data_IF_466152344821
#
_entry.id   IF_466152344821
#
_cell.length_a   1.000
_cell.length_b   1.000
_cell.length_c   1.000
_cell.angle_alpha   90.00
_cell.angle_beta   90.00
_cell.angle_gamma   90.00
#
_symmetry.space_group_name_H-M   'P 1'
#
loop_
_entity.id
_entity.type
_entity.pdbx_description
1 polymer ?
#
# COMPACT_ATOMS: atom_id res chain seq x y z
N UNK A 1 19.03 3.53 -15.12
CA UNK A 1 18.11 3.00 -14.49
C UNK A 1 18.34 1.21 -15.15
N UNK A 2 18.70 0.65 -14.07
CA UNK A 2 19.16 -0.97 -15.08
C UNK A 2 18.28 -1.48 -15.06
N UNK A 3 17.83 -1.98 -16.19
CA UNK A 3 16.31 -2.35 -17.46
C UNK A 3 16.02 -3.69 -16.24
N UNK A 4 16.94 -4.55 -15.51
CA UNK A 4 16.87 -5.85 -15.19
C UNK A 4 16.72 -5.63 -13.77
N UNK A 5 16.12 -4.65 -12.88
CA UNK A 5 16.20 -4.36 -11.52
C UNK A 5 14.44 -4.09 -11.07
N UNK A 6 13.76 -4.96 -10.31
CA UNK A 6 12.58 -4.80 -9.79
C UNK A 6 12.27 -3.55 -9.40
N UNK A 7 11.09 -2.77 -9.75
CA UNK A 7 10.27 -2.03 -8.98
C UNK A 7 9.68 -2.55 -7.26
N UNK A 8 10.26 -2.58 -6.49
CA UNK A 8 8.86 -2.43 -5.17
C UNK A 8 8.04 -1.01 -5.37
N UNK A 9 6.83 -1.75 -5.26
CA UNK A 9 5.47 -1.40 -4.92
C UNK A 9 4.54 -1.52 -3.27
N UNK A 10 5.07 -0.54 -2.78
CA UNK A 10 4.09 -0.12 -1.37
C UNK A 10 2.61 0.29 -2.00
N UNK A 11 1.89 -0.23 -1.32
CA UNK A 11 0.41 -0.14 -1.05
C UNK A 11 0.21 0.74 0.29
N UNK A 12 -0.63 2.07 0.44
CA UNK A 12 -0.75 2.87 1.32
C UNK A 12 -1.45 2.17 2.51
N UNK A 13 -2.67 2.19 2.46
CA UNK A 13 -3.82 1.34 3.38
C UNK A 13 -3.29 0.09 3.60
N UNK A 14 -3.39 0.32 5.74
CA UNK A 14 -2.75 -0.83 6.51
C UNK A 14 -1.28 -1.06 5.85
N UNK A 15 -0.45 -0.56 5.04
CA UNK A 15 0.74 -0.55 4.88
C UNK A 15 2.04 0.85 5.46
N UNK A 16 1.68 1.40 4.75
CA UNK A 16 2.05 2.74 5.35
C UNK A 16 1.34 3.85 6.11
N UNK A 17 -0.09 3.66 5.61
CA UNK A 17 -0.99 4.49 6.19
C UNK A 17 -2.21 3.90 7.43
N UNK A 18 -2.10 4.53 8.36
CA UNK A 18 -3.09 3.74 9.37
C UNK A 18 -4.87 3.86 9.39
N UNK A 19 -4.84 3.36 7.94
CA UNK A 19 -6.39 3.53 7.54
C UNK A 19 -7.19 3.24 8.78
N UNK A 20 -7.16 2.24 9.04
CA UNK A 20 -7.84 0.25 9.91
C UNK A 20 -7.72 1.76 11.17
N UNK A 21 -7.03 2.40 11.65
CA UNK A 21 -7.33 2.64 12.71
C UNK A 21 -8.25 3.71 13.28
N UNK A 22 -7.70 4.83 11.88
CA UNK A 22 -8.50 6.20 11.58
C UNK A 22 -9.75 5.75 11.44
N UNK A 23 -10.37 4.46 10.85
CA UNK A 23 -11.27 4.51 10.53
C UNK A 23 -12.22 4.64 11.74
N UNK A 24 -11.89 2.92 12.60
CA UNK A 24 -12.37 2.66 13.69
C UNK A 24 -12.59 4.06 14.84
N UNK A 25 -11.53 4.83 14.42
CA UNK A 25 -11.99 6.00 15.75
C UNK A 25 -12.81 6.99 15.09
N UNK A 26 -13.23 7.24 13.97
CA UNK A 26 -14.06 8.09 12.75
C UNK A 26 -16.01 7.24 13.16
N UNK A 27 -15.12 5.96 13.25
CA UNK A 27 -16.89 5.42 13.39
C UNK A 27 -17.06 4.89 14.84
N UNK A 28 -16.41 5.26 15.97
CA UNK A 28 -16.21 5.02 17.27
C UNK A 28 -16.54 3.74 17.83
N UNK A 29 -15.42 3.23 17.31
CA UNK A 29 -15.35 1.56 17.84
C UNK A 29 -13.79 1.15 17.86
N UNK A 30 -13.57 0.03 18.84
CA UNK A 30 -12.22 -0.57 19.12
C UNK A 30 -12.04 -0.83 17.66
N UNK A 31 -12.69 -1.53 16.81
CA UNK A 31 -11.78 -2.50 15.58
C UNK A 31 -12.67 -2.51 14.27
N UNK A 32 -13.03 -1.91 13.30
CA UNK A 32 -13.58 -1.86 12.49
C UNK A 32 -14.44 -3.02 11.74
N UNK A 33 -14.18 -3.59 12.21
CA UNK A 33 -14.57 -5.35 11.88
C UNK A 33 -15.70 -5.57 13.15
N UNK A 34 -16.11 -4.95 13.83
CA UNK A 34 -17.62 -4.85 15.03
C UNK A 34 -18.31 -4.00 14.20
N UNK A 35 -18.67 -3.51 13.11
CA UNK A 35 -19.48 -2.53 12.25
C UNK A 35 -20.50 -3.61 11.31
N UNK A 36 -21.48 -3.50 11.43
CA UNK A 36 -22.02 -4.13 10.37
C UNK A 36 -22.30 -3.27 9.22
N UNK A 37 -22.78 -3.55 8.04
CA UNK A 37 -22.75 -3.13 6.55
C UNK A 37 -23.24 -1.97 6.43
N UNK A 38 -24.27 -1.75 7.21
CA UNK A 38 -24.78 -0.41 7.59
C UNK A 38 -24.31 0.40 7.79
N UNK A 39 -23.60 0.38 9.11
CA UNK A 39 -22.52 1.23 9.79
C UNK A 39 -21.60 1.51 9.01
N UNK A 40 -20.73 0.76 8.59
CA UNK A 40 -19.85 0.73 7.77
C UNK A 40 -20.49 1.59 6.10
N UNK A 41 -21.22 1.87 5.82
CA UNK A 41 -21.63 2.46 5.00
C UNK A 41 -21.44 3.95 4.73
N UNK A 42 -22.44 4.04 6.42
CA UNK A 42 -22.80 5.15 7.00
C UNK A 42 -21.37 5.96 7.14
N UNK A 43 -20.46 5.11 7.24
CA UNK A 43 -18.93 5.74 8.21
C UNK A 43 -18.00 5.83 6.51
N UNK A 44 -18.21 5.02 5.52
CA UNK A 44 -17.69 5.64 4.44
C UNK A 44 -18.68 6.67 3.45
N UNK A 45 -19.77 7.01 4.15
CA UNK A 45 -20.61 8.30 3.12
C UNK A 45 -19.80 9.59 3.79
N UNK A 46 -19.32 9.63 5.01
CA UNK A 46 -18.73 10.49 5.50
C UNK A 46 -17.40 10.99 5.13
N UNK A 47 -16.43 10.10 4.71
CA UNK A 47 -15.11 10.32 3.65
C UNK A 47 -15.06 11.08 2.08
N UNK A 48 -16.49 10.11 1.93
CA UNK A 48 -17.09 10.40 0.00
C UNK A 48 -16.75 11.82 0.45
N UNK A 49 -15.81 12.60 -0.31
CA UNK A 49 -15.63 14.19 -0.67
C UNK A 49 -14.76 14.87 -0.44
N UNK A 50 -14.49 14.21 1.26
CA UNK A 50 -13.58 14.87 2.19
C UNK A 50 -11.71 14.95 1.81
N UNK A 51 -11.42 15.43 2.42
CA UNK A 51 -9.86 15.44 2.45
C UNK A 51 -9.43 14.42 3.16
N UNK A 52 -10.52 13.36 3.96
CA UNK A 52 -10.11 12.45 5.11
C UNK A 52 -8.69 11.77 4.42
N UNK A 53 -8.13 11.05 3.27
CA UNK A 53 -7.22 10.45 3.05
C UNK A 53 -6.02 11.26 3.24
N UNK A 54 -5.83 12.19 3.04
CA UNK A 54 -4.46 13.26 3.38
C UNK A 54 -4.39 13.59 4.75
N UNK A 55 -5.59 13.18 5.48
CA UNK A 55 -5.23 13.45 6.93
C UNK A 55 -4.76 12.20 7.82
N UNK A 56 -4.90 11.04 7.25
CA UNK A 56 -4.55 9.61 7.91
C UNK A 56 -3.22 9.89 8.38
N UNK A 57 -2.87 9.32 9.73
CA UNK A 57 -1.68 9.04 10.24
C UNK A 57 -0.90 7.78 9.84
N UNK A 58 0.38 7.67 9.36
CA UNK A 58 1.62 6.90 9.50
C UNK A 58 1.46 5.94 10.45
N UNK A 59 1.37 4.42 9.45
CA UNK A 59 1.91 3.54 10.32
C UNK A 59 2.80 3.54 11.16
N UNK A 60 3.44 2.69 12.43
CA UNK A 60 4.28 2.74 13.30
C UNK A 60 5.73 2.21 12.29
N UNK A 61 5.06 0.98 11.56
CA UNK A 61 6.21 0.91 10.34
C UNK A 61 7.00 1.93 9.51
N UNK A 62 5.76 2.52 9.06
CA UNK A 62 5.64 3.37 7.79
C UNK A 62 7.77 3.61 7.29
N UNK A 63 8.12 4.23 8.03
CA UNK A 63 9.42 5.03 7.84
C UNK A 63 10.45 3.72 7.40
N UNK A 64 10.94 2.66 8.32
CA UNK A 64 11.00 1.73 8.66
C UNK A 64 11.02 0.87 7.52
N UNK A 65 9.71 0.49 6.52
CA UNK A 65 9.49 0.11 5.45
C UNK A 65 10.31 0.71 4.30
N UNK A 66 10.01 1.94 4.20
CA UNK A 66 10.18 2.96 3.44
C UNK A 66 12.04 2.79 3.55
N UNK A 67 12.78 2.76 4.17
CA UNK A 67 13.90 2.58 4.34
C UNK A 67 14.66 1.15 3.99
N UNK A 68 14.11 0.03 4.58
CA UNK A 68 14.29 -1.58 3.96
C UNK A 68 13.88 -1.58 2.62
N UNK A 69 13.29 -0.90 2.16
CA UNK A 69 13.43 -1.07 0.45
C UNK A 69 14.10 -0.38 0.02
N UNK A 70 14.17 0.74 0.31
CA UNK A 70 15.61 1.79 -0.15
C UNK A 70 16.62 1.27 -0.29
N UNK A 71 17.30 0.61 0.64
CA UNK A 71 18.10 -0.29 0.99
C UNK A 71 18.42 -1.93 0.02
N UNK A 72 16.95 -1.93 0.08
CA UNK A 72 17.24 -3.36 -0.92
C UNK A 72 16.94 -2.99 -2.73
N UNK A 73 16.65 -1.75 -3.36
CA UNK A 73 16.27 -1.48 -4.81
C UNK A 73 16.62 -0.21 -4.76
N UNK A 74 16.98 0.45 -4.19
CA UNK A 74 17.70 2.00 -3.99
C UNK A 74 16.34 2.88 -4.15
N UNK A 75 15.12 2.48 -4.66
CA UNK A 75 14.25 3.69 -4.92
C UNK A 75 12.74 2.53 -4.45
N UNK A 76 11.82 3.04 -4.42
CA UNK A 76 10.07 2.82 -4.25
C UNK A 76 9.65 3.19 -5.06
N UNK A 77 8.30 2.72 -5.75
CA UNK A 77 6.90 3.50 -6.19
C UNK A 77 5.93 3.07 -5.28
N UNK A 78 4.89 3.90 -5.23
CA UNK A 78 3.26 4.27 -4.42
C UNK A 78 2.58 3.31 -5.46
N UNK A 79 1.76 2.41 -5.07
CA UNK A 79 0.58 1.94 -5.83
C UNK A 79 -0.39 1.18 -5.01
N UNK A 80 -1.63 2.36 -4.76
CA UNK A 80 -2.25 2.27 -4.03
C UNK A 80 -3.95 2.52 -4.77
N UNK A 81 -4.80 1.60 -4.04
CA UNK A 81 -6.06 1.90 -4.88
C UNK A 81 -6.98 2.75 -4.44
N UNK A 82 -8.11 3.99 -5.34
CA UNK A 82 -8.81 4.43 -4.88
C UNK A 82 -9.70 4.08 -3.98
N UNK A 83 -10.68 5.16 -3.55
CA UNK A 83 -11.80 4.67 -2.75
C UNK A 83 -13.02 4.41 -3.77
N UNK A 84 -13.52 3.45 -4.09
CA UNK A 84 -14.85 3.11 -4.46
C UNK A 84 -16.03 4.03 -4.44
N UNK A 85 -16.23 4.40 -5.55
CA UNK A 85 -17.21 5.91 -5.16
C UNK A 85 -16.64 7.46 -5.45
N UNK A 86 -15.64 7.53 -5.16
CA UNK A 86 -14.53 8.52 -4.93
C UNK A 86 -13.45 8.88 -5.41
N UNK A 87 -13.16 8.63 -6.73
CA UNK A 87 -11.89 8.05 -7.31
C UNK A 87 -11.43 9.10 -7.71
N UNK A 88 -11.78 10.53 -8.25
CA UNK A 88 -11.04 11.59 -8.39
C UNK A 88 -10.59 11.99 -6.59
N UNK A 89 -11.64 12.18 -6.14
CA UNK A 89 -11.44 13.27 -4.81
C UNK A 89 -10.16 12.01 -4.10
N UNK A 90 -10.50 10.53 -3.69
CA UNK A 90 -9.29 10.16 -2.54
C UNK A 90 -8.39 10.31 -3.66
N UNK A 91 -7.91 9.91 -4.63
CA UNK A 91 -6.61 10.13 -5.66
C UNK A 91 -6.05 11.09 -5.44
N UNK A 92 -6.82 12.38 -4.82
CA UNK A 92 -6.02 13.69 -5.41
C UNK A 92 -5.70 13.96 -3.34
N UNK A 93 -6.36 13.73 -2.37
CA UNK A 93 -5.91 12.92 -1.05
C UNK A 93 -4.79 12.19 -1.20
N UNK A 94 -4.97 10.92 -1.36
CA UNK A 94 -3.60 10.36 -1.35
C UNK A 94 -2.37 10.61 -1.92
N UNK A 95 -2.61 11.24 -3.08
CA UNK A 95 -1.44 12.20 -3.66
C UNK A 95 -0.87 12.93 -2.93
N UNK A 96 -1.67 13.46 -2.22
CA UNK A 96 -1.26 15.40 -1.22
C UNK A 96 -0.43 14.10 0.21
N UNK A 97 -0.93 13.02 0.67
CA UNK A 97 -0.59 12.72 1.92
C UNK A 97 0.93 12.03 1.32
N UNK A 98 1.36 11.11 0.03
CA UNK A 98 2.47 10.82 0.04
C UNK A 98 3.58 12.45 -0.26
N UNK A 99 2.73 13.26 -0.81
CA UNK A 99 4.09 14.23 -1.06
C UNK A 99 4.29 14.71 0.75
N UNK A 100 3.79 15.26 1.34
CA UNK A 100 3.61 15.57 2.67
C UNK A 100 4.46 14.64 3.81
N UNK A 101 3.81 13.42 3.81
CA UNK A 101 4.36 12.53 4.74
C UNK A 101 5.59 11.70 4.27
N UNK A 102 5.98 11.17 2.84
CA UNK A 102 6.93 10.13 2.67
C UNK A 102 8.30 11.11 2.19
N UNK A 103 9.55 10.90 2.90
CA UNK A 103 10.54 10.86 2.57
C UNK A 103 11.88 10.12 3.08
N UNK A 104 12.66 9.96 1.77
CA UNK A 104 12.49 10.45 0.05
C UNK A 104 11.75 10.10 -0.71
N UNK A 105 11.20 11.20 -1.63
CA UNK A 105 10.06 10.60 -2.27
C UNK A 105 9.79 9.70 -3.36
N UNK A 106 8.88 8.95 -3.29
CA UNK A 106 8.86 7.56 -4.09
C UNK A 106 8.97 8.06 -5.83
N UNK A 107 9.54 7.26 -6.68
CA UNK A 107 9.97 7.44 -7.77
C UNK A 107 8.70 7.85 -8.83
N UNK A 108 7.59 6.65 -8.16
CA UNK A 108 6.01 7.54 -8.86
C UNK A 108 4.62 6.94 -7.86
N UNK A 109 3.85 7.66 -8.12
CA UNK A 109 2.96 7.64 -7.14
C UNK A 109 1.35 7.16 -8.07
N UNK A 110 0.89 5.92 -8.02
CA UNK A 110 0.33 5.27 -9.24
C UNK A 110 -1.11 4.91 -8.26
N UNK A 111 -2.02 5.60 -8.24
CA UNK A 111 -3.39 5.00 -8.01
C UNK A 111 -4.73 4.73 -8.49
N UNK A 112 -4.90 3.43 -8.78
CA UNK A 112 -5.87 2.34 -9.57
C UNK A 112 -6.50 1.52 -8.75
N UNK A 113 -7.73 0.69 -9.74
CA UNK A 113 -8.28 -0.48 -9.11
C UNK A 113 -7.54 -1.81 -9.26
N UNK A 114 -6.78 -1.98 -10.74
CA UNK A 114 -5.93 -3.08 -10.56
C UNK A 114 -4.65 -2.60 -10.74
N UNK A 115 -4.12 -3.64 -9.56
CA UNK A 115 -2.42 -3.46 -9.73
C UNK A 115 -1.95 -4.54 -10.57
N UNK A 116 -2.58 -5.34 -10.68
CA UNK A 116 -1.59 -6.64 -11.45
C UNK A 116 -1.12 -6.05 -12.74
N UNK A 117 -1.75 -5.43 -13.88
CA UNK A 117 -0.97 -4.72 -15.08
C UNK A 117 0.47 -4.35 -14.61
N UNK A 118 0.96 -3.57 -13.27
CA UNK A 118 2.20 -3.57 -13.29
C UNK A 118 3.11 -4.88 -12.43
N UNK A 119 2.51 -5.99 -12.55
CA UNK A 119 3.60 -7.17 -11.74
C UNK A 119 4.40 -7.56 -12.09
N UNK A 120 4.07 -7.48 -14.12
CA UNK A 120 5.43 -7.69 -14.79
C UNK A 120 5.70 -6.75 -16.05
N UNK A 121 7.16 -5.95 -15.84
CA UNK A 121 6.77 -4.78 -16.92
C UNK A 121 8.52 -4.99 -17.33
N UNK A 122 8.09 -5.19 -19.15
CA UNK A 122 9.15 -5.29 -20.07
C UNK A 122 10.15 -6.80 -19.63
N UNK A 123 8.93 -8.03 -18.81
CA UNK A 123 10.26 -9.52 -18.71
C UNK A 123 10.40 -9.56 -17.00
N UNK A 124 10.77 -7.90 -16.70
CA UNK A 124 11.14 -7.94 -15.14
C UNK A 124 9.72 -7.82 -14.07
N UNK A 125 9.99 -9.25 -12.96
CA UNK A 125 8.74 -9.34 -12.06
C UNK A 125 9.06 -8.54 -10.79
N UNK A 126 7.97 -7.67 -10.75
CA UNK A 126 7.85 -6.30 -9.73
C UNK A 126 7.70 -6.90 -8.62
N UNK A 127 8.05 -6.49 -7.63
CA UNK A 127 7.00 -6.44 -6.10
C UNK A 127 6.46 -5.76 -5.92
N UNK A 128 5.34 -6.56 -5.12
CA UNK A 128 3.99 -5.82 -4.24
C UNK A 128 4.43 -5.90 -2.73
N UNK A 129 4.16 -5.34 -1.87
CA UNK A 129 3.92 -4.74 -0.70
C UNK A 129 2.60 -4.56 -0.46
N UNK A 130 1.43 -5.29 0.13
CA UNK A 130 0.20 -5.25 0.30
C UNK A 130 -0.92 -5.79 1.57
N UNK A 131 -1.56 -5.31 2.02
CA UNK A 131 -2.07 -5.99 3.60
C UNK A 131 -3.49 -6.91 2.71
N UNK A 132 -3.86 -6.51 1.86
CA UNK A 132 -4.99 -7.60 0.67
C UNK A 132 -4.31 -8.45 0.27
N UNK A 133 -4.37 -9.54 0.45
CA UNK A 133 -4.53 -10.97 0.25
C UNK A 133 -5.10 -11.29 -1.39
N UNK A 134 -6.10 -10.22 -1.93
CA UNK A 134 -6.34 -10.67 -2.87
C UNK A 134 -5.70 -9.86 -4.06
N UNK A 135 -5.30 -8.43 -3.30
CA UNK A 135 -4.26 -8.09 -4.29
C UNK A 135 -3.38 -8.60 -4.87
N UNK A 136 -2.43 -9.34 -3.77
CA UNK A 136 -1.35 -10.11 -3.86
C UNK A 136 -1.48 -11.33 -4.50
N UNK A 137 -2.46 -12.12 -4.27
CA UNK A 137 -3.27 -13.06 -5.47
C UNK A 137 -2.98 -12.53 -6.46
N UNK A 138 -3.71 -11.94 -7.51
CA UNK A 138 -3.68 -11.51 -8.47
C UNK A 138 -2.69 -10.63 -9.07
N UNK A 139 -1.72 -9.93 -8.11
CA UNK A 139 -0.73 -9.80 -8.69
C UNK A 139 0.63 -11.03 -8.90
N UNK A 140 0.52 -11.92 -8.14
CA UNK A 140 1.12 -13.15 -8.21
C UNK A 140 0.90 -14.34 -9.83
N UNK A 141 -0.65 -14.04 -9.64
CA UNK A 141 -1.44 -14.65 -11.38
C UNK A 141 -0.69 -13.81 -12.33
N UNK A 142 -0.22 -12.68 -12.32
CA UNK A 142 -0.17 -11.99 -13.26
C UNK A 142 1.30 -11.70 -13.40
N UNK A 143 2.29 -12.48 -12.67
CA UNK A 143 3.81 -13.27 -12.89
C UNK A 143 4.51 -11.97 -11.74
N UNK A 144 4.50 -11.49 -10.67
CA UNK A 144 4.66 -10.15 -9.70
C UNK A 144 5.18 -11.58 -8.78
N UNK A 145 6.48 -10.90 -7.85
CA UNK A 145 6.21 -11.08 -6.17
C UNK A 145 5.34 -10.39 -5.54
N UNK A 146 4.78 -11.01 -4.59
CA UNK A 146 3.86 -10.08 -3.66
C UNK A 146 3.96 -10.96 -2.44
N UNK A 147 4.02 -10.00 -1.63
CA UNK A 147 4.61 -9.78 -0.03
C UNK A 147 3.10 -9.12 0.51
N UNK A 148 2.33 -10.34 1.15
CA UNK A 148 1.45 -9.87 2.32
C UNK A 148 2.14 -9.55 3.51
N UNK A 149 1.35 -7.94 3.90
CA UNK A 149 1.82 -7.72 4.89
C UNK A 149 0.96 -6.48 5.29
N UNK A 150 0.51 -6.31 7.01
CA UNK A 150 -0.46 -5.53 7.50
C UNK A 150 0.39 -5.15 8.74
N UNK A 151 0.55 -3.52 8.65
CA UNK A 151 1.62 -3.16 9.93
C UNK A 151 1.00 -3.28 11.22
N UNK A 152 -0.34 -3.60 11.10
CA UNK A 152 -1.29 -3.72 12.38
C UNK A 152 -0.81 -5.15 13.13
N UNK A 153 -0.31 -5.84 12.30
CA UNK A 153 -0.62 -7.46 12.43
C UNK A 153 0.76 -8.28 12.09
N UNK A 154 1.64 -7.70 11.47
CA UNK A 154 2.71 -8.37 10.94
C UNK A 154 4.10 -7.61 11.55
N UNK A 155 5.30 -8.20 11.86
CA UNK A 155 6.24 -7.82 12.16
C UNK A 155 6.92 -7.30 10.83
N UNK A 156 8.05 -6.56 10.76
CA UNK A 156 8.89 -6.23 9.88
C UNK A 156 9.70 -7.65 9.01
N UNK A 157 9.72 -8.44 10.04
CA UNK A 157 11.19 -9.77 9.45
C UNK A 157 9.85 -10.21 8.12
N UNK A 158 8.92 -10.14 7.86
CA UNK A 158 7.88 -10.71 7.10
C UNK A 158 8.09 -9.74 5.45
N UNK A 159 9.18 -8.84 5.82
CA UNK A 159 9.08 -7.72 4.34
C UNK A 159 10.84 -8.22 4.26
N UNK A 160 11.46 -8.36 5.35
CA UNK A 160 13.12 -8.28 5.04
C UNK A 160 13.25 -9.74 4.82
N UNK A 161 12.50 -10.69 5.32
CA UNK A 161 12.56 -12.04 4.43
C UNK A 161 12.03 -12.50 3.00
N UNK A 162 11.20 -11.75 2.90
CA UNK A 162 10.93 -11.94 1.33
C UNK A 162 11.35 -11.15 0.65
N UNK A 163 11.82 -9.99 0.51
CA UNK A 163 13.07 -9.36 0.01
C UNK A 163 14.54 -10.30 -0.31
N UNK A 164 15.05 -10.74 1.27
CA UNK A 164 16.23 -11.87 0.98
C UNK A 164 15.64 -13.11 -0.20
N UNK A 165 14.81 -13.47 0.00
CA UNK A 165 14.49 -14.49 -0.73
C UNK A 165 13.88 -14.15 -2.13
N UNK A 166 13.90 -13.08 -2.83
CA UNK A 166 13.50 -13.06 -3.95
C UNK A 166 14.96 -12.43 -4.60
N UNK A 167 15.98 -12.14 -3.99
CA UNK A 167 17.30 -12.19 -4.31
C UNK A 167 17.90 -13.50 -4.66
N UNK A 168 17.74 -14.39 -3.67
CA UNK A 168 18.14 -15.89 -3.94
C UNK A 168 17.83 -16.25 -5.25
N UNK A 169 16.51 -16.16 -5.28
CA UNK A 169 15.61 -16.82 -6.46
C UNK A 169 15.80 -16.09 -7.78
N UNK A 170 16.74 -14.68 -7.96
CA UNK A 170 17.24 -14.19 -8.92
C UNK A 170 18.81 -14.10 -9.10
N UNK A 171 19.41 -15.00 -8.38
CA UNK A 171 20.79 -15.40 -8.02
C UNK A 171 20.91 -16.78 -8.73
#
# INVERSE_FOLDING_TARGET
MNVNEPTVFLDMDGVLVDFFGAFAKLANVEHWKQMDSQRLQGVLDKIVGSDYFAKLPKTNACDSIVEMVIDFAGSYSILSSPLRGDITNSTKHKRAWVMDNLSPQPTTTIIVRDKSQYALLNGVQNILIDDRGNNIHKWQEAGGYGVKYQANKNDLSVISRALKAYKREKS
#
